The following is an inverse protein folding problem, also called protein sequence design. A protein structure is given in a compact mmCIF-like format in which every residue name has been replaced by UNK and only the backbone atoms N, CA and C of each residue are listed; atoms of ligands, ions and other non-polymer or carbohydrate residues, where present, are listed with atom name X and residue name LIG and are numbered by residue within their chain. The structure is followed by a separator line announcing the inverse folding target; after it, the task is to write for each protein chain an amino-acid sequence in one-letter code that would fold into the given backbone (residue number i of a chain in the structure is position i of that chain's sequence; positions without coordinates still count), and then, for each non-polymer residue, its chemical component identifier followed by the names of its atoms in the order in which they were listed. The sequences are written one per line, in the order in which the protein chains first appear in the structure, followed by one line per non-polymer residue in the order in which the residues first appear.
data_IF_213947630787
#
_entry.id   IF_213947630787
#
_cell.length_a   1.000
_cell.length_b   1.000
_cell.length_c   1.000
_cell.angle_alpha   90.00
_cell.angle_beta   90.00
_cell.angle_gamma   90.00
#
_symmetry.space_group_name_H-M   'P 1'
#
loop_
_entity.id
_entity.type
_entity.pdbx_description
1 polymer ?
#
# COMPACT_ATOMS: atom_id res chain seq x y z
N UNK A 1 -3.96 -15.40 -8.42
CA UNK A 1 -3.70 -15.08 -9.75
C UNK A 1 -4.07 -14.04 -10.31
N UNK A 2 -3.76 -12.63 -10.65
CA UNK A 2 -4.26 -11.61 -10.99
C UNK A 2 -4.99 -12.04 -12.34
N UNK A 3 -5.89 -12.01 -12.22
CA UNK A 3 -7.12 -11.97 -13.41
C UNK A 3 -6.83 -11.47 -14.71
N UNK A 4 -6.21 -10.20 -15.07
CA UNK A 4 -6.27 -9.60 -16.05
C UNK A 4 -4.69 -9.89 -16.80
N UNK A 5 -3.65 -9.91 -15.94
CA UNK A 5 -2.30 -10.34 -16.59
C UNK A 5 -2.09 -11.74 -16.45
N UNK A 6 -2.57 -12.65 -15.74
CA UNK A 6 -2.23 -13.95 -15.53
C UNK A 6 -1.21 -14.32 -14.15
N UNK A 7 -0.57 -12.68 -13.91
CA UNK A 7 0.79 -13.44 -13.47
C UNK A 7 0.33 -13.53 -11.50
N UNK A 8 0.59 -14.18 -10.76
CA UNK A 8 1.23 -14.78 -9.51
C UNK A 8 2.35 -13.91 -8.97
N UNK A 9 2.12 -13.56 -7.76
CA UNK A 9 3.56 -12.72 -6.72
C UNK A 9 3.56 -14.33 -5.75
N UNK A 10 4.60 -14.23 -5.74
CA UNK A 10 4.78 -15.67 -4.70
C UNK A 10 6.53 -14.75 -3.69
N UNK A 11 6.07 -14.47 -2.56
CA UNK A 11 7.20 -13.35 -2.47
C UNK A 11 7.46 -13.00 -1.05
N UNK A 12 8.53 -13.37 -0.63
CA UNK A 12 8.43 -13.02 0.87
C UNK A 12 9.21 -11.43 1.41
N UNK A 13 7.86 -11.06 1.65
CA UNK A 13 8.14 -9.58 1.70
C UNK A 13 8.65 -9.14 3.23
N UNK A 14 9.26 -7.81 3.31
CA UNK A 14 9.82 -7.22 4.55
C UNK A 14 9.40 -6.24 4.40
N UNK A 15 8.16 -5.83 5.50
CA UNK A 15 7.75 -4.49 6.01
C UNK A 15 8.29 -3.36 6.77
N UNK A 16 8.96 -2.31 5.58
CA UNK A 16 9.80 -1.84 6.62
C UNK A 16 8.80 -0.24 6.52
N UNK A 17 9.74 0.08 7.65
CA UNK A 17 8.04 1.72 8.29
C UNK A 17 9.61 2.80 8.24
N UNK A 18 9.30 3.93 7.72
CA UNK A 18 10.07 4.97 7.97
C UNK A 18 9.50 6.24 7.95
N UNK A 19 9.84 7.47 8.10
CA UNK A 19 9.37 9.03 8.25
C UNK A 19 9.88 9.75 7.27
N UNK A 20 9.30 10.21 6.86
CA UNK A 20 9.36 11.40 5.66
C UNK A 20 9.14 12.71 6.29
N UNK A 21 10.42 13.31 6.73
CA UNK A 21 10.36 15.01 7.14
C UNK A 21 10.79 16.02 6.02
N UNK A 22 10.08 16.91 6.31
CA UNK A 22 10.41 18.57 5.74
C UNK A 22 10.10 18.05 3.92
N UNK A 23 10.26 16.93 3.35
CA UNK A 23 10.31 16.80 2.06
C UNK A 23 8.60 16.08 1.36
N UNK A 24 8.37 16.41 0.11
CA UNK A 24 7.44 16.43 -1.06
C UNK A 24 7.77 14.82 -1.41
N UNK A 25 7.20 13.54 -1.78
CA UNK A 25 7.47 12.82 -2.94
C UNK A 25 7.58 13.70 -4.16
N UNK A 26 8.21 13.08 -5.30
CA UNK A 26 8.58 13.00 -6.50
C UNK A 26 8.97 12.25 -7.43
N UNK A 27 7.78 11.06 -7.09
CA UNK A 27 7.81 10.03 -8.23
C UNK A 27 7.97 10.53 -9.67
N UNK A 28 9.07 8.99 -9.79
CA UNK A 28 8.72 8.82 -11.19
C UNK A 28 7.36 8.31 -12.20
N UNK A 29 6.63 9.41 -12.97
CA UNK A 29 5.39 9.14 -13.72
C UNK A 29 5.08 8.16 -14.59
N UNK A 30 6.09 7.30 -14.75
CA UNK A 30 5.98 6.48 -15.42
C UNK A 30 5.82 5.28 -13.97
N UNK A 31 5.64 5.29 -13.11
CA UNK A 31 5.88 3.84 -12.32
C UNK A 31 4.38 4.36 -10.89
N UNK A 32 4.21 5.74 -10.88
CA UNK A 32 3.47 6.13 -10.04
C UNK A 32 2.83 7.53 -10.67
N UNK A 33 1.55 7.00 -10.83
CA UNK A 33 0.08 7.46 -11.33
C UNK A 33 -0.36 9.00 -10.74
N UNK A 34 -0.50 8.47 -9.39
CA UNK A 34 -1.10 9.32 -8.52
C UNK A 34 -0.40 9.34 -6.88
N UNK A 35 -0.73 10.10 -5.47
CA UNK A 35 -0.57 9.64 -4.35
C UNK A 35 -0.81 10.44 -3.26
N UNK A 36 -1.25 10.17 -2.15
CA UNK A 36 -2.33 10.94 -1.02
C UNK A 36 -1.70 10.35 0.39
N UNK A 37 -1.61 11.17 1.22
CA UNK A 37 -1.53 11.04 2.73
C UNK A 37 -2.40 10.77 3.00
N UNK A 38 -2.92 9.29 3.82
CA UNK A 38 -4.13 8.87 4.53
C UNK A 38 -4.02 8.61 5.87
N UNK A 39 -4.74 9.02 7.15
CA UNK A 39 -4.83 8.41 8.01
C UNK A 39 -4.86 6.47 7.77
N UNK A 40 -4.11 5.65 8.69
CA UNK A 40 -4.36 4.11 9.07
C UNK A 40 -5.63 3.59 8.82
N UNK A 41 -6.25 4.51 9.76
CA UNK A 41 -7.62 4.20 9.97
C UNK A 41 -8.13 4.47 8.75
N UNK A 42 -8.51 5.35 8.34
CA UNK A 42 -9.23 5.47 7.23
C UNK A 42 -8.65 4.64 5.99
N UNK A 43 -7.63 4.29 5.97
CA UNK A 43 -7.37 3.61 5.26
C UNK A 43 -7.70 2.34 5.07
N UNK A 44 -8.30 1.83 6.42
CA UNK A 44 -8.44 0.05 6.50
C UNK A 44 -9.79 0.34 6.29
N UNK A 45 -10.87 1.60 6.47
CA UNK A 45 -12.29 1.58 6.17
C UNK A 45 -12.17 1.89 4.67
N UNK A 46 -11.50 2.40 3.90
CA UNK A 46 -11.87 2.58 2.99
C UNK A 46 -11.58 0.67 1.84
N UNK A 47 -9.92 -0.09 2.33
CA UNK A 47 -9.58 -1.11 1.99
C UNK A 47 -11.25 -2.37 1.92
N UNK A 48 -11.76 -2.24 3.20
CA UNK A 48 -12.72 -2.83 3.61
C UNK A 48 -14.02 -2.76 2.70
N UNK A 49 -14.47 -1.45 2.23
CA UNK A 49 -15.28 -1.35 1.86
C UNK A 49 -14.99 -1.63 0.19
N UNK A 50 -13.93 -1.15 -0.09
CA UNK A 50 -13.31 -1.09 -1.70
C UNK A 50 -12.20 -2.16 -2.02
N UNK A 51 -12.02 -3.33 -1.74
CA UNK A 51 -10.91 -4.03 -1.73
C UNK A 51 -10.34 -4.09 -3.29
N UNK A 52 -11.05 -4.10 -3.78
CA UNK A 52 -10.35 -4.29 -5.02
C UNK A 52 -10.44 -3.03 -5.94
N UNK A 53 -9.35 -2.04 -4.84
CA UNK A 53 -9.31 -0.39 -5.49
C UNK A 53 -7.98 -0.77 -4.68
N UNK A 54 -7.46 -1.99 -4.40
CA UNK A 54 -5.99 -1.95 -3.70
C UNK A 54 -5.32 -3.06 -3.97
N UNK A 55 -4.34 -3.23 -4.00
CA UNK A 55 -3.42 -4.49 -4.07
C UNK A 55 -3.42 -5.40 -2.97
N UNK A 56 -3.91 -6.59 -3.05
CA UNK A 56 -4.14 -7.60 -2.10
C UNK A 56 -3.23 -7.73 -1.11
N UNK A 57 -1.69 -7.24 -1.26
CA UNK A 57 -0.54 -7.55 -0.11
C UNK A 57 -0.97 -5.90 0.59
N UNK A 58 -1.54 -5.09 0.42
CA UNK A 58 -1.35 -3.73 1.14
C UNK A 58 -2.15 -3.97 2.51
N UNK A 59 -3.33 -4.91 2.92
CA UNK A 59 -3.95 -4.97 3.81
C UNK A 59 -2.88 -5.36 4.98
N UNK A 60 -2.25 -6.60 4.80
CA UNK A 60 -1.38 -7.52 5.53
C UNK A 60 0.47 -6.41 5.75
N UNK A 61 0.43 -5.21 4.86
CA UNK A 61 1.65 -4.20 4.93
C UNK A 61 1.15 -2.90 5.99
N UNK A 62 -0.27 -3.10 6.12
CA UNK A 62 -0.87 -2.10 6.89
C UNK A 62 -1.03 -2.72 8.35
N UNK A 63 -1.55 -3.67 8.74
CA UNK A 63 -1.38 -4.36 9.49
C UNK A 63 0.02 -4.46 10.54
N UNK A 64 0.68 -4.92 10.09
CA UNK A 64 2.09 -5.28 9.88
C UNK A 64 3.05 -3.76 10.53
N UNK A 65 2.54 -2.82 9.72
CA UNK A 65 3.23 -1.58 9.96
C UNK A 65 2.55 -0.28 10.85
N UNK A 66 1.56 -1.16 11.45
CA UNK A 66 0.70 -0.02 12.16
C UNK A 66 0.78 -1.41 14.07
N UNK A 67 1.15 -2.54 13.97
CA UNK A 67 0.97 -3.13 15.14
C UNK A 67 1.71 -2.62 16.35
N UNK A 68 2.75 -1.95 16.54
CA UNK A 68 4.07 -1.30 17.20
C UNK A 68 3.37 -0.18 17.70
N UNK A 69 2.20 0.82 17.16
CA UNK A 69 2.30 1.72 17.65
C UNK A 69 1.06 1.84 18.86
#
# INVERSE_FOLDING_TARGET
MDTTTGRVEHEWDHVLTGVLEGRTPVPDPNEVADYTWQDPDVLRQRMTAGPHEFTPWLADVLRLATHHR
#
